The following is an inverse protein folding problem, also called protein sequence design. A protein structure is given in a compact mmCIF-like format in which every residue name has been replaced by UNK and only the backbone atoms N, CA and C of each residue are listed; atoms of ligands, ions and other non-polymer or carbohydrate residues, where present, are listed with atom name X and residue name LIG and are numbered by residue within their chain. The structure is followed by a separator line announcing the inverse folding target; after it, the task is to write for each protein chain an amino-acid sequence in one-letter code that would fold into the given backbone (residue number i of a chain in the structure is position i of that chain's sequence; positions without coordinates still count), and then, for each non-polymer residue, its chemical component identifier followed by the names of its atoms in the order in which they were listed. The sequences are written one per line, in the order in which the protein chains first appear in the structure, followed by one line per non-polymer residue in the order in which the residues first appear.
data_IF_852519351876
#
_entry.id   IF_852519351876
#
_cell.length_a   1.000
_cell.length_b   1.000
_cell.length_c   1.000
_cell.angle_alpha   90.00
_cell.angle_beta   90.00
_cell.angle_gamma   90.00
#
_symmetry.space_group_name_H-M   'P 1'
#
loop_
_entity.id
_entity.type
_entity.pdbx_description
1 polymer ?
2 non-polymer ?
3 water ?
#
# COMPACT_ATOMS: atom_id res chain seq x y z
N UNK A 7 7.96 -28.09 -3.95
CA UNK A 7 8.67 -26.83 -4.28
C UNK A 7 7.75 -25.82 -4.96
N UNK A 8 7.51 -24.70 -4.26
CA UNK A 8 6.63 -23.63 -4.74
C UNK A 8 6.80 -23.26 -6.21
N UNK A 9 5.67 -22.99 -6.86
CA UNK A 9 5.64 -22.61 -8.28
C UNK A 9 5.34 -21.12 -8.35
N UNK A 10 5.52 -20.54 -9.55
CA UNK A 10 5.24 -19.13 -9.77
C UNK A 10 3.99 -19.05 -10.64
N UNK A 11 2.83 -18.97 -10.00
CA UNK A 11 1.54 -18.94 -10.69
C UNK A 11 0.93 -17.56 -10.95
N UNK A 12 0.68 -17.25 -12.21
CA UNK A 12 0.07 -15.97 -12.58
C UNK A 12 -1.43 -16.05 -12.27
N UNK A 13 -1.95 -14.98 -11.69
CA UNK A 13 -3.36 -14.93 -11.34
C UNK A 13 -4.05 -13.81 -12.12
N UNK A 14 -5.15 -14.16 -12.79
CA UNK A 14 -5.91 -13.19 -13.57
C UNK A 14 -7.32 -12.98 -13.04
N UNK A 15 -7.71 -11.73 -12.88
CA UNK A 15 -9.05 -11.39 -12.41
C UNK A 15 -9.76 -10.70 -13.56
N UNK A 16 -10.69 -11.41 -14.21
CA UNK A 16 -11.40 -10.86 -15.35
C UNK A 16 -12.79 -10.31 -15.08
N UNK A 17 -12.95 -9.01 -15.36
CA UNK A 17 -14.23 -8.34 -15.18
C UNK A 17 -14.95 -8.83 -13.93
N UNK A 18 -14.25 -8.80 -12.79
CA UNK A 18 -14.83 -9.26 -11.54
C UNK A 18 -15.78 -8.28 -10.88
N UNK A 19 -16.98 -8.77 -10.58
CA UNK A 19 -17.99 -7.98 -9.93
C UNK A 19 -18.61 -8.79 -8.80
N UNK A 20 -18.84 -8.13 -7.67
CA UNK A 20 -19.42 -8.76 -6.50
C UNK A 20 -20.36 -7.76 -5.85
N UNK A 21 -21.65 -8.10 -5.78
CA UNK A 21 -22.60 -7.19 -5.15
C UNK A 21 -23.60 -7.89 -4.25
N UNK A 22 -23.62 -7.49 -3.00
CA UNK A 22 -24.55 -8.05 -2.04
C UNK A 22 -25.86 -7.31 -2.20
N UNK A 23 -26.80 -7.93 -2.91
CA UNK A 23 -28.08 -7.30 -3.14
C UNK A 23 -27.92 -6.13 -4.10
N UNK A 24 -28.14 -4.92 -3.59
CA UNK A 24 -28.03 -3.72 -4.41
C UNK A 24 -26.64 -3.08 -4.31
N UNK A 25 -25.95 -3.34 -3.22
CA UNK A 25 -24.62 -2.77 -3.01
C UNK A 25 -23.53 -3.51 -3.78
N UNK A 26 -22.75 -2.75 -4.53
CA UNK A 26 -21.65 -3.31 -5.30
C UNK A 26 -20.36 -3.18 -4.50
N UNK A 27 -19.85 -4.32 -4.04
CA UNK A 27 -18.63 -4.35 -3.25
C UNK A 27 -17.38 -4.27 -4.11
N UNK A 28 -17.45 -4.83 -5.32
CA UNK A 28 -16.34 -4.81 -6.27
C UNK A 28 -16.92 -4.65 -7.67
N UNK A 29 -16.57 -3.56 -8.35
CA UNK A 29 -17.10 -3.28 -9.68
C UNK A 29 -16.12 -3.54 -10.82
N UNK A 30 -16.46 -4.51 -11.67
CA UNK A 30 -15.65 -4.89 -12.84
C UNK A 30 -14.14 -4.76 -12.67
N UNK A 31 -13.59 -5.54 -11.73
CA UNK A 31 -12.16 -5.53 -11.47
C UNK A 31 -11.39 -6.39 -12.46
N UNK A 32 -10.45 -5.76 -13.17
CA UNK A 32 -9.61 -6.45 -14.13
C UNK A 32 -8.18 -6.30 -13.61
N UNK A 33 -7.58 -7.40 -13.20
CA UNK A 33 -6.25 -7.35 -12.65
C UNK A 33 -5.44 -8.58 -13.00
N UNK A 34 -4.15 -8.39 -13.28
CA UNK A 34 -3.27 -9.51 -13.60
C UNK A 34 -2.09 -9.53 -12.64
N UNK A 35 -2.15 -10.43 -11.67
CA UNK A 35 -1.07 -10.57 -10.70
C UNK A 35 0.02 -11.42 -11.33
N UNK A 36 1.19 -10.83 -11.53
CA UNK A 36 2.30 -11.53 -12.15
C UNK A 36 2.85 -12.64 -11.28
N UNK A 37 2.98 -13.83 -11.86
CA UNK A 37 3.49 -14.99 -11.15
C UNK A 37 4.72 -14.65 -10.32
N UNK A 38 4.73 -15.11 -9.07
CA UNK A 38 5.85 -14.86 -8.19
C UNK A 38 6.01 -13.47 -7.61
N UNK A 39 5.12 -12.54 -7.97
CA UNK A 39 5.24 -11.19 -7.44
C UNK A 39 4.46 -11.02 -6.14
N UNK A 40 4.76 -9.93 -5.44
CA UNK A 40 4.10 -9.60 -4.18
C UNK A 40 3.21 -8.40 -4.46
N UNK A 41 1.94 -8.64 -4.73
CA UNK A 41 0.99 -7.57 -5.00
C UNK A 41 0.25 -7.20 -3.72
N UNK A 42 0.03 -5.90 -3.52
CA UNK A 42 -0.69 -5.44 -2.34
C UNK A 42 -1.96 -4.69 -2.73
N UNK A 43 -3.06 -5.04 -2.06
CA UNK A 43 -4.34 -4.38 -2.30
C UNK A 43 -4.54 -3.39 -1.15
N UNK A 44 -4.17 -2.15 -1.41
CA UNK A 44 -4.27 -1.07 -0.45
C UNK A 44 -5.58 -0.29 -0.65
N UNK A 45 -6.13 0.22 0.45
CA UNK A 45 -7.38 0.97 0.36
C UNK A 45 -8.08 1.06 1.70
N UNK A 46 -8.88 2.12 1.92
CA UNK A 46 -9.61 2.31 3.17
C UNK A 46 -10.65 1.22 3.40
N UNK A 47 -11.26 1.22 4.57
CA UNK A 47 -12.29 0.22 4.87
C UNK A 47 -13.46 0.39 3.91
N UNK A 48 -14.00 -0.73 3.45
CA UNK A 48 -15.11 -0.70 2.52
C UNK A 48 -14.75 -0.53 1.07
N UNK A 49 -13.46 -0.48 0.75
CA UNK A 49 -13.05 -0.28 -0.64
C UNK A 49 -13.24 -1.52 -1.52
N UNK A 50 -13.31 -2.70 -0.91
CA UNK A 50 -13.49 -3.91 -1.69
C UNK A 50 -12.31 -4.86 -1.65
N UNK A 51 -11.21 -4.41 -1.08
CA UNK A 51 -10.00 -5.21 -0.99
C UNK A 51 -10.18 -6.59 -0.37
N UNK A 52 -10.86 -6.65 0.77
CA UNK A 52 -11.08 -7.93 1.45
C UNK A 52 -12.02 -8.84 0.68
N UNK A 53 -13.07 -8.28 0.07
CA UNK A 53 -14.01 -9.07 -0.68
C UNK A 53 -13.34 -9.66 -1.91
N UNK A 54 -12.32 -8.96 -2.41
CA UNK A 54 -11.55 -9.41 -3.58
C UNK A 54 -10.61 -10.54 -3.18
N UNK A 55 -10.12 -10.48 -1.95
CA UNK A 55 -9.22 -11.52 -1.46
C UNK A 55 -10.00 -12.81 -1.24
N UNK A 56 -11.21 -12.68 -0.68
CA UNK A 56 -12.06 -13.82 -0.41
C UNK A 56 -12.49 -14.52 -1.70
N UNK A 57 -12.81 -13.75 -2.74
CA UNK A 57 -13.21 -14.34 -4.00
C UNK A 57 -12.03 -15.13 -4.58
N UNK A 58 -10.82 -14.61 -4.40
CA UNK A 58 -9.63 -15.29 -4.90
C UNK A 58 -9.42 -16.60 -4.14
N UNK A 59 -9.75 -16.60 -2.86
CA UNK A 59 -9.59 -17.77 -2.02
C UNK A 59 -10.67 -18.81 -2.32
N UNK A 60 -11.81 -18.35 -2.81
CA UNK A 60 -12.90 -19.26 -3.11
C UNK A 60 -13.92 -19.30 -2.00
N UNK A 61 -13.66 -18.55 -0.93
CA UNK A 61 -14.56 -18.49 0.21
C UNK A 61 -15.82 -17.71 -0.17
N UNK A 62 -15.72 -17.01 -1.29
CA UNK A 62 -16.81 -16.19 -1.79
C UNK A 62 -16.79 -16.24 -3.32
N UNK A 63 -17.95 -16.47 -3.93
CA UNK A 63 -18.06 -16.54 -5.37
C UNK A 63 -18.40 -15.18 -5.97
N UNK A 64 -18.00 -14.93 -7.21
CA UNK A 64 -18.29 -13.66 -7.88
C UNK A 64 -19.74 -13.59 -8.33
N UNK A 65 -20.25 -12.37 -8.48
CA UNK A 65 -21.62 -12.17 -8.95
C UNK A 65 -21.52 -12.21 -10.47
N UNK A 66 -20.31 -12.01 -10.96
CA UNK A 66 -20.02 -11.99 -12.39
C UNK A 66 -18.50 -11.93 -12.52
N UNK A 67 -17.95 -12.52 -13.58
CA UNK A 67 -16.51 -12.48 -13.76
C UNK A 67 -15.86 -13.85 -13.78
N UNK A 68 -14.53 -13.86 -13.87
CA UNK A 68 -13.80 -15.12 -13.89
C UNK A 68 -12.44 -14.94 -13.23
N UNK A 69 -11.94 -16.01 -12.60
CA UNK A 69 -10.64 -15.98 -11.93
C UNK A 69 -9.75 -17.11 -12.44
N UNK A 70 -8.53 -16.76 -12.83
CA UNK A 70 -7.59 -17.76 -13.34
C UNK A 70 -6.34 -17.94 -12.48
N UNK A 71 -5.88 -19.18 -12.39
CA UNK A 71 -4.64 -19.52 -11.70
C UNK A 71 -3.92 -20.21 -12.84
N UNK A 72 -2.93 -19.54 -13.42
CA UNK A 72 -2.25 -20.13 -14.55
C UNK A 72 -3.30 -20.18 -15.63
N UNK A 73 -3.34 -21.27 -16.40
CA UNK A 73 -4.32 -21.38 -17.47
C UNK A 73 -5.63 -21.98 -16.99
N UNK A 74 -5.69 -22.34 -15.70
CA UNK A 74 -6.89 -22.95 -15.13
C UNK A 74 -7.92 -21.95 -14.61
N UNK A 75 -9.17 -22.14 -15.02
CA UNK A 75 -10.26 -21.28 -14.57
C UNK A 75 -10.69 -21.83 -13.22
N UNK A 76 -10.30 -21.18 -12.14
CA UNK A 76 -10.64 -21.67 -10.81
C UNK A 76 -11.85 -20.99 -10.18
N UNK A 77 -12.51 -20.14 -10.97
CA UNK A 77 -13.69 -19.40 -10.51
C UNK A 77 -14.64 -20.22 -9.65
N UNK A 78 -14.98 -21.42 -10.09
CA UNK A 78 -15.94 -22.25 -9.37
C UNK A 78 -15.40 -23.51 -8.70
N UNK A 79 -14.19 -23.42 -8.15
CA UNK A 79 -13.59 -24.56 -7.46
C UNK A 79 -13.57 -24.27 -5.98
N UNK A 80 -13.65 -25.33 -5.14
CA UNK A 80 -13.63 -25.13 -3.69
C UNK A 80 -12.27 -24.58 -3.27
N UNK A 81 -12.24 -23.71 -2.26
CA UNK A 81 -10.95 -23.15 -1.85
C UNK A 81 -9.83 -24.18 -1.68
N UNK A 82 -10.21 -25.43 -1.39
CA UNK A 82 -9.24 -26.49 -1.20
C UNK A 82 -8.59 -27.01 -2.48
N UNK A 83 -9.23 -26.80 -3.61
CA UNK A 83 -8.69 -27.28 -4.88
C UNK A 83 -7.90 -26.20 -5.60
N UNK A 84 -7.81 -25.02 -5.00
CA UNK A 84 -7.10 -23.92 -5.61
C UNK A 84 -5.63 -23.82 -5.18
N UNK A 85 -5.20 -24.75 -4.33
CA UNK A 85 -3.82 -24.75 -3.87
C UNK A 85 -3.46 -23.38 -3.33
N UNK A 86 -4.17 -22.94 -2.29
CA UNK A 86 -3.93 -21.65 -1.68
C UNK A 86 -3.82 -21.79 -0.17
N UNK A 87 -3.36 -20.73 0.48
CA UNK A 87 -3.25 -20.71 1.93
C UNK A 87 -3.52 -19.30 2.42
N UNK A 88 -4.51 -19.18 3.30
CA UNK A 88 -4.92 -17.90 3.85
C UNK A 88 -4.14 -17.54 5.10
N UNK A 89 -3.97 -16.25 5.33
CA UNK A 89 -3.25 -15.77 6.51
C UNK A 89 -3.88 -14.48 7.00
N UNK A 90 -4.61 -14.56 8.11
CA UNK A 90 -5.27 -13.38 8.66
C UNK A 90 -4.94 -13.08 10.12
N UNK A 91 -5.74 -12.21 10.74
CA UNK A 91 -5.58 -11.80 12.13
C UNK A 91 -4.47 -10.77 12.31
N UNK A 98 -2.56 -25.29 22.45
CA UNK A 98 -2.44 -26.50 23.24
C UNK A 98 -1.44 -27.45 22.59
N UNK A 99 -1.16 -27.22 21.31
CA UNK A 99 -0.24 -28.06 20.55
C UNK A 99 1.19 -27.52 20.60
N UNK A 100 2.10 -28.27 19.98
CA UNK A 100 3.50 -27.88 19.92
C UNK A 100 3.76 -27.32 18.53
N UNK A 101 4.71 -26.38 18.42
CA UNK A 101 5.04 -25.77 17.14
C UNK A 101 5.07 -26.79 16.00
N UNK A 102 5.80 -27.89 16.20
CA UNK A 102 5.89 -28.91 15.18
C UNK A 102 4.47 -29.33 14.80
N UNK A 103 3.67 -29.63 15.81
CA UNK A 103 2.30 -30.06 15.60
C UNK A 103 1.48 -28.96 14.94
N UNK A 104 1.70 -27.73 15.39
CA UNK A 104 0.99 -26.58 14.87
C UNK A 104 1.20 -26.42 13.36
N UNK A 105 2.45 -26.62 12.92
CA UNK A 105 2.79 -26.48 11.51
C UNK A 105 2.45 -27.74 10.71
N UNK A 106 2.34 -28.87 11.38
CA UNK A 106 2.02 -30.13 10.70
C UNK A 106 0.52 -30.27 10.55
N UNK A 107 -0.22 -29.61 11.44
CA UNK A 107 -1.68 -29.62 11.44
C UNK A 107 -2.29 -29.62 10.04
N UNK A 108 -2.00 -28.60 9.23
CA UNK A 108 -2.56 -28.54 7.87
C UNK A 108 -2.27 -29.78 7.04
N UNK A 109 -1.52 -30.71 7.59
CA UNK A 109 -1.18 -31.94 6.88
C UNK A 109 -1.57 -33.18 7.69
N UNK A 112 -5.23 -33.79 6.90
CA UNK A 112 -5.47 -33.59 5.47
C UNK A 112 -4.76 -34.68 4.65
N UNK A 113 -4.97 -35.94 5.04
CA UNK A 113 -4.37 -37.07 4.34
C UNK A 113 -2.92 -36.82 3.93
N UNK A 114 -2.01 -36.88 4.88
CA UNK A 114 -0.59 -36.66 4.57
C UNK A 114 0.33 -37.67 5.25
N UNK A 115 1.37 -38.13 4.53
CA UNK A 115 2.35 -39.09 5.03
C UNK A 115 3.30 -38.44 6.03
N UNK A 116 3.53 -39.10 7.16
CA UNK A 116 4.42 -38.57 8.20
C UNK A 116 5.82 -38.29 7.66
N UNK A 117 6.38 -39.24 6.94
CA UNK A 117 7.72 -39.09 6.37
C UNK A 117 7.80 -37.80 5.55
N UNK A 118 6.67 -37.40 5.00
CA UNK A 118 6.57 -36.21 4.18
C UNK A 118 6.38 -34.99 5.09
N UNK A 119 5.53 -35.15 6.10
CA UNK A 119 5.25 -34.08 7.05
C UNK A 119 6.54 -33.57 7.69
N UNK A 120 7.38 -34.49 8.14
CA UNK A 120 8.63 -34.12 8.79
C UNK A 120 9.54 -33.29 7.88
N UNK A 121 9.59 -33.65 6.60
CA UNK A 121 10.42 -32.90 5.67
C UNK A 121 9.88 -31.50 5.46
N UNK A 122 8.56 -31.38 5.38
CA UNK A 122 7.93 -30.08 5.16
C UNK A 122 8.05 -29.19 6.40
N UNK A 123 7.77 -29.74 7.57
CA UNK A 123 7.86 -28.97 8.80
C UNK A 123 9.29 -28.49 9.02
N UNK A 124 10.27 -29.35 8.75
CA UNK A 124 11.67 -28.97 8.90
C UNK A 124 11.98 -27.85 7.93
N UNK A 125 11.48 -28.00 6.72
CA UNK A 125 11.66 -27.01 5.67
C UNK A 125 11.09 -25.66 6.08
N UNK A 126 9.79 -25.64 6.40
CA UNK A 126 9.13 -24.41 6.81
C UNK A 126 9.78 -23.78 8.03
N UNK A 127 9.94 -24.58 9.08
CA UNK A 127 10.54 -24.11 10.32
C UNK A 127 11.89 -23.44 10.10
N UNK A 128 12.66 -23.96 9.15
CA UNK A 128 13.98 -23.43 8.85
C UNK A 128 13.87 -22.09 8.12
N UNK A 129 12.86 -21.97 7.25
CA UNK A 129 12.64 -20.74 6.50
C UNK A 129 12.17 -19.60 7.41
N UNK A 130 11.39 -19.92 8.43
CA UNK A 130 10.91 -18.91 9.38
C UNK A 130 11.88 -18.82 10.54
N UNK A 131 13.03 -19.48 10.38
CA UNK A 131 14.07 -19.50 11.41
C UNK A 131 13.50 -19.75 12.78
N UNK A 132 12.83 -20.89 12.92
CA UNK A 132 12.22 -21.27 14.19
C UNK A 132 12.36 -22.77 14.43
N UNK A 133 13.35 -23.38 13.77
CA UNK A 133 13.61 -24.80 13.90
C UNK A 133 13.87 -25.15 15.37
N UNK A 134 14.50 -24.23 16.08
CA UNK A 134 14.84 -24.43 17.49
C UNK A 134 13.65 -24.34 18.44
N UNK A 135 12.49 -23.93 17.94
CA UNK A 135 11.32 -23.80 18.79
C UNK A 135 10.28 -24.86 18.49
N UNK A 136 10.65 -25.82 17.64
CA UNK A 136 9.74 -26.88 17.24
C UNK A 136 9.09 -27.71 18.35
N UNK A 137 9.84 -28.05 19.39
CA UNK A 137 9.28 -28.86 20.47
C UNK A 137 8.70 -28.02 21.61
N UNK A 138 8.40 -26.75 21.34
CA UNK A 138 7.84 -25.87 22.35
C UNK A 138 6.35 -25.62 22.14
N UNK A 139 5.72 -24.97 23.12
CA UNK A 139 4.29 -24.66 23.07
C UNK A 139 4.04 -23.16 22.97
N UNK A 140 2.86 -22.77 22.45
CA UNK A 140 2.45 -21.37 22.28
C UNK A 140 2.90 -20.42 23.39
N UNK A 141 2.13 -20.37 24.47
CA UNK A 141 2.43 -19.50 25.60
C UNK A 141 3.88 -19.64 26.08
N UNK A 142 4.52 -20.73 25.68
CA UNK A 142 5.91 -20.99 26.06
C UNK A 142 6.87 -20.35 25.08
N UNK A 143 6.34 -19.96 23.92
CA UNK A 143 7.17 -19.37 22.88
C UNK A 143 7.73 -18.01 23.31
N UNK A 144 8.73 -18.06 24.18
CA UNK A 144 9.38 -16.88 24.69
C UNK A 144 10.75 -16.76 24.03
N UNK A 145 11.08 -17.75 23.20
CA UNK A 145 12.35 -17.75 22.50
C UNK A 145 12.20 -17.41 21.03
N UNK A 146 10.97 -17.09 20.62
CA UNK A 146 10.72 -16.74 19.24
C UNK A 146 9.49 -15.87 19.06
N UNK A 147 8.67 -16.22 18.08
CA UNK A 147 7.44 -15.48 17.82
C UNK A 147 6.36 -16.42 17.32
N UNK A 148 5.20 -16.36 17.96
CA UNK A 148 4.06 -17.21 17.56
C UNK A 148 3.65 -16.75 16.17
N UNK A 149 4.14 -15.57 15.80
CA UNK A 149 3.83 -14.98 14.51
C UNK A 149 4.52 -15.78 13.41
N UNK A 150 5.82 -15.98 13.58
CA UNK A 150 6.63 -16.73 12.63
C UNK A 150 6.09 -18.15 12.45
N UNK A 151 5.50 -18.70 13.49
CA UNK A 151 4.92 -20.04 13.44
C UNK A 151 3.71 -20.03 12.53
N UNK A 152 2.93 -18.95 12.61
CA UNK A 152 1.73 -18.79 11.81
C UNK A 152 2.05 -18.80 10.32
N UNK A 153 3.13 -18.13 9.94
CA UNK A 153 3.54 -18.07 8.55
C UNK A 153 4.07 -19.43 8.09
N UNK A 154 4.86 -20.07 8.92
CA UNK A 154 5.41 -21.38 8.58
C UNK A 154 4.29 -22.36 8.28
N UNK A 155 3.22 -22.28 9.05
CA UNK A 155 2.08 -23.16 8.83
C UNK A 155 1.40 -22.77 7.53
N UNK A 156 1.56 -21.51 7.15
CA UNK A 156 0.95 -21.01 5.93
C UNK A 156 1.64 -21.55 4.69
N UNK A 157 2.97 -21.56 4.70
CA UNK A 157 3.75 -22.04 3.57
C UNK A 157 3.99 -23.55 3.58
N UNK A 158 3.81 -24.17 4.74
CA UNK A 158 4.03 -25.61 4.87
C UNK A 158 3.24 -26.43 3.85
N UNK A 159 2.15 -25.85 3.35
CA UNK A 159 1.30 -26.53 2.37
C UNK A 159 1.85 -26.42 0.95
N UNK A 160 2.70 -25.42 0.72
CA UNK A 160 3.30 -25.17 -0.59
C UNK A 160 2.24 -24.73 -1.60
N UNK A 161 1.51 -23.66 -1.28
CA UNK A 161 0.45 -23.09 -2.13
C UNK A 161 0.97 -22.39 -3.36
N UNK A 162 0.10 -22.22 -4.35
CA UNK A 162 0.47 -21.54 -5.59
C UNK A 162 0.23 -20.05 -5.40
N UNK A 163 -0.79 -19.73 -4.61
CA UNK A 163 -1.13 -18.35 -4.33
C UNK A 163 -1.22 -18.20 -2.82
N UNK A 164 -0.45 -17.24 -2.29
CA UNK A 164 -0.44 -16.97 -0.86
C UNK A 164 -1.31 -15.76 -0.61
N UNK A 165 -2.31 -15.91 0.25
CA UNK A 165 -3.24 -14.81 0.54
C UNK A 165 -3.14 -14.32 1.99
N UNK A 166 -3.06 -13.01 2.17
CA UNK A 166 -2.96 -12.44 3.51
C UNK A 166 -3.86 -11.24 3.71
N UNK A 167 -4.57 -11.22 4.84
CA UNK A 167 -5.48 -10.14 5.15
C UNK A 167 -5.08 -9.47 6.47
N UNK A 168 -4.53 -8.27 6.38
CA UNK A 168 -4.12 -7.50 7.55
C UNK A 168 -3.56 -8.44 8.61
N UNK A 169 -2.50 -9.20 8.27
CA UNK A 169 -1.86 -10.15 9.19
C UNK A 169 -1.17 -9.52 10.39
N UNK A 170 -0.78 -8.26 10.25
CA UNK A 170 -0.06 -7.56 11.31
C UNK A 170 -0.87 -6.44 11.95
N UNK A 171 -2.19 -6.58 12.00
CA UNK A 171 -3.03 -5.53 12.57
C UNK A 171 -2.85 -5.29 14.06
N UNK A 172 -2.60 -6.35 14.82
CA UNK A 172 -2.46 -6.22 16.27
C UNK A 172 -1.04 -6.50 16.79
N UNK A 173 -0.06 -5.76 16.26
CA UNK A 173 1.33 -5.94 16.67
C UNK A 173 1.97 -4.61 17.02
N UNK A 174 2.74 -4.59 18.11
CA UNK A 174 3.41 -3.38 18.53
C UNK A 174 4.35 -2.88 17.43
N UNK A 175 4.11 -1.67 16.96
CA UNK A 175 4.89 -1.04 15.90
C UNK A 175 6.22 -1.71 15.60
N UNK A 176 7.13 -1.69 16.57
CA UNK A 176 8.45 -2.29 16.38
C UNK A 176 8.38 -3.71 15.83
N UNK A 177 7.60 -4.56 16.47
CA UNK A 177 7.46 -5.94 16.02
C UNK A 177 6.88 -5.99 14.62
N UNK A 178 5.77 -5.30 14.43
CA UNK A 178 5.10 -5.26 13.13
C UNK A 178 6.10 -5.03 11.99
N UNK A 179 6.89 -3.97 12.11
CA UNK A 179 7.87 -3.66 11.09
C UNK A 179 8.77 -4.87 10.83
N UNK A 180 9.18 -5.53 11.90
CA UNK A 180 10.04 -6.72 11.77
C UNK A 180 9.37 -7.79 10.93
N UNK A 181 8.05 -7.94 11.11
CA UNK A 181 7.28 -8.93 10.35
C UNK A 181 7.14 -8.54 8.88
N UNK A 182 7.02 -7.24 8.63
CA UNK A 182 6.91 -6.78 7.25
C UNK A 182 8.14 -7.29 6.53
N UNK A 183 9.30 -7.06 7.11
CA UNK A 183 10.56 -7.49 6.52
C UNK A 183 10.65 -9.01 6.50
N UNK A 184 10.25 -9.64 7.59
CA UNK A 184 10.30 -11.10 7.65
C UNK A 184 9.51 -11.70 6.51
N UNK A 185 8.27 -11.26 6.37
CA UNK A 185 7.38 -11.76 5.32
C UNK A 185 7.88 -11.48 3.90
N UNK A 186 8.22 -10.22 3.62
CA UNK A 186 8.69 -9.84 2.30
C UNK A 186 9.90 -10.65 1.84
N UNK A 187 10.90 -10.80 2.70
CA UNK A 187 12.09 -11.55 2.36
C UNK A 187 11.76 -13.01 2.07
N UNK A 188 10.94 -13.60 2.92
CA UNK A 188 10.52 -14.98 2.75
C UNK A 188 9.92 -15.17 1.37
N UNK A 189 9.02 -14.27 1.01
CA UNK A 189 8.33 -14.31 -0.28
C UNK A 189 9.32 -14.05 -1.41
N UNK A 190 10.25 -13.13 -1.21
CA UNK A 190 11.24 -12.84 -2.24
C UNK A 190 12.07 -14.10 -2.47
N UNK A 191 12.17 -14.93 -1.43
CA UNK A 191 12.92 -16.18 -1.52
C UNK A 191 12.09 -17.28 -2.18
N UNK A 192 10.89 -17.53 -1.64
CA UNK A 192 10.01 -18.56 -2.17
C UNK A 192 9.48 -18.21 -3.56
N UNK A 193 9.43 -16.91 -3.86
CA UNK A 193 8.91 -16.42 -5.12
C UNK A 193 7.49 -16.91 -5.36
N UNK A 194 6.71 -17.02 -4.29
CA UNK A 194 5.32 -17.48 -4.40
C UNK A 194 4.41 -16.27 -4.63
N UNK A 195 3.49 -16.40 -5.59
CA UNK A 195 2.57 -15.32 -5.89
C UNK A 195 1.79 -14.96 -4.63
N UNK A 196 1.95 -13.72 -4.18
CA UNK A 196 1.28 -13.31 -2.96
C UNK A 196 0.41 -12.08 -3.16
N UNK A 197 -0.79 -12.14 -2.62
CA UNK A 197 -1.72 -11.02 -2.69
C UNK A 197 -1.91 -10.62 -1.23
N UNK A 198 -1.52 -9.39 -0.91
CA UNK A 198 -1.58 -8.88 0.46
C UNK A 198 -2.60 -7.76 0.63
N UNK A 199 -3.49 -7.93 1.60
CA UNK A 199 -4.52 -6.92 1.87
C UNK A 199 -4.19 -6.07 3.11
N UNK A 200 -4.33 -4.75 2.98
CA UNK A 200 -4.05 -3.85 4.11
C UNK A 200 -4.49 -2.41 3.83
N UNK A 201 -4.85 -1.68 4.90
CA UNK A 201 -5.27 -0.29 4.77
C UNK A 201 -4.08 0.61 5.12
N UNK A 202 -2.99 -0.01 5.55
CA UNK A 202 -1.77 0.70 5.94
C UNK A 202 -0.91 1.05 4.74
N UNK A 203 -0.92 2.30 4.32
CA UNK A 203 -0.13 2.73 3.17
C UNK A 203 1.36 2.54 3.36
N UNK A 204 1.85 2.65 4.59
CA UNK A 204 3.27 2.47 4.85
C UNK A 204 3.64 1.00 4.62
N UNK A 205 2.87 0.11 5.22
CA UNK A 205 3.11 -1.33 5.10
C UNK A 205 3.07 -1.77 3.64
N UNK A 206 2.20 -1.14 2.85
CA UNK A 206 2.08 -1.45 1.44
C UNK A 206 3.36 -1.08 0.70
N UNK A 207 3.84 0.14 0.94
CA UNK A 207 5.06 0.63 0.31
C UNK A 207 6.28 -0.21 0.69
N UNK A 208 6.20 -0.88 1.83
CA UNK A 208 7.30 -1.69 2.30
C UNK A 208 7.33 -3.11 1.72
N UNK A 209 6.16 -3.67 1.45
CA UNK A 209 6.11 -5.05 0.97
C UNK A 209 5.74 -5.34 -0.49
N UNK A 210 4.83 -4.57 -1.05
CA UNK A 210 4.42 -4.82 -2.41
C UNK A 210 5.40 -4.47 -3.52
N UNK A 211 5.56 -5.41 -4.45
CA UNK A 211 6.44 -5.20 -5.61
C UNK A 211 5.65 -4.22 -6.45
N UNK A 212 4.34 -4.33 -6.33
CA UNK A 212 3.39 -3.47 -7.01
C UNK A 212 2.25 -3.30 -6.02
N UNK A 213 1.53 -2.19 -6.13
CA UNK A 213 0.42 -1.92 -5.22
C UNK A 213 -0.82 -1.57 -6.02
N UNK A 214 -1.96 -2.10 -5.60
CA UNK A 214 -3.21 -1.81 -6.26
C UNK A 214 -4.10 -1.00 -5.33
N UNK A 215 -4.20 0.30 -5.60
CA UNK A 215 -5.02 1.18 -4.78
C UNK A 215 -6.50 1.05 -5.15
N UNK A 216 -7.33 0.78 -4.15
CA UNK A 216 -8.76 0.63 -4.38
C UNK A 216 -9.62 1.62 -3.59
N UNK A 217 -10.84 1.81 -4.05
CA UNK A 217 -11.79 2.73 -3.41
C UNK A 217 -13.16 2.59 -4.04
N UNK A 218 -14.18 2.44 -3.20
CA UNK A 218 -15.56 2.28 -3.65
C UNK A 218 -15.69 1.15 -4.66
N UNK A 219 -14.99 0.05 -4.40
CA UNK A 219 -15.05 -1.12 -5.26
C UNK A 219 -14.28 -1.04 -6.56
N UNK A 220 -13.62 0.10 -6.81
CA UNK A 220 -12.88 0.25 -8.05
C UNK A 220 -11.37 0.29 -7.92
N UNK A 221 -10.70 -0.15 -8.97
CA UNK A 221 -9.25 -0.15 -9.04
C UNK A 221 -8.84 1.21 -9.60
N UNK A 222 -8.30 2.08 -8.76
CA UNK A 222 -7.90 3.39 -9.23
C UNK A 222 -6.55 3.36 -9.92
N UNK A 223 -5.60 2.59 -9.40
CA UNK A 223 -4.29 2.50 -10.03
C UNK A 223 -3.49 1.31 -9.51
N UNK A 224 -2.53 0.87 -10.31
CA UNK A 224 -1.65 -0.22 -9.92
C UNK A 224 -0.25 0.08 -10.44
N UNK A 225 0.76 -0.35 -9.69
CA UNK A 225 2.12 -0.11 -10.11
C UNK A 225 3.08 -0.22 -8.93
N UNK A 226 4.35 0.01 -9.18
CA UNK A 226 5.37 -0.08 -8.14
C UNK A 226 5.20 1.08 -7.17
N UNK A 227 5.66 0.90 -5.93
CA UNK A 227 5.55 1.95 -4.90
C UNK A 227 6.11 3.26 -5.42
N UNK A 228 7.13 3.16 -6.28
CA UNK A 228 7.75 4.34 -6.85
C UNK A 228 6.77 5.06 -7.79
N UNK A 229 6.04 4.28 -8.58
CA UNK A 229 5.09 4.85 -9.53
C UNK A 229 3.85 5.46 -8.89
N UNK A 230 3.18 4.71 -8.02
CA UNK A 230 2.00 5.24 -7.36
C UNK A 230 2.35 6.40 -6.42
N UNK A 231 3.60 6.48 -6.00
CA UNK A 231 4.02 7.56 -5.12
C UNK A 231 4.45 8.80 -5.86
N UNK A 232 5.34 8.64 -6.85
CA UNK A 232 5.82 9.77 -7.63
C UNK A 232 4.84 10.19 -8.71
N UNK A 233 4.07 9.24 -9.21
CA UNK A 233 3.13 9.55 -10.26
C UNK A 233 1.73 8.95 -10.08
N UNK A 234 0.99 9.45 -9.07
CA UNK A 234 -0.37 8.95 -8.83
C UNK A 234 -1.25 9.55 -9.91
N UNK A 235 -2.20 8.78 -10.43
CA UNK A 235 -3.06 9.29 -11.49
C UNK A 235 -4.34 9.98 -11.04
N UNK A 236 -4.42 10.32 -9.75
CA UNK A 236 -5.61 11.00 -9.25
C UNK A 236 -5.44 11.47 -7.81
N UNK A 237 -6.30 12.40 -7.40
CA UNK A 237 -6.26 12.97 -6.05
C UNK A 237 -6.24 11.88 -4.98
N UNK A 238 -7.20 10.97 -5.04
CA UNK A 238 -7.32 9.91 -4.05
C UNK A 238 -5.98 9.20 -3.78
N UNK A 239 -5.43 8.59 -4.83
CA UNK A 239 -4.17 7.87 -4.71
C UNK A 239 -3.06 8.79 -4.22
N UNK A 240 -2.96 9.96 -4.83
CA UNK A 240 -1.93 10.94 -4.45
C UNK A 240 -1.97 11.30 -2.98
N UNK A 241 -3.14 11.17 -2.36
CA UNK A 241 -3.32 11.52 -0.95
C UNK A 241 -3.42 10.33 0.00
N UNK A 242 -3.50 9.12 -0.55
CA UNK A 242 -3.63 7.93 0.28
C UNK A 242 -2.30 7.29 0.63
N UNK A 243 -1.25 7.69 -0.07
CA UNK A 243 0.08 7.15 0.17
C UNK A 243 1.04 8.30 0.45
N UNK A 244 1.66 8.27 1.62
CA UNK A 244 2.59 9.33 1.98
C UNK A 244 1.94 10.23 3.02
N UNK A 245 2.51 10.26 4.22
CA UNK A 245 1.97 11.08 5.28
C UNK A 245 3.08 11.81 6.02
N UNK A 246 2.88 13.11 6.32
CA UNK A 246 1.70 13.94 6.03
C UNK A 246 1.23 13.88 4.58
N UNK A 247 -0.09 13.91 4.39
CA UNK A 247 -0.71 13.86 3.08
C UNK A 247 -0.26 14.99 2.13
N UNK A 248 -0.34 14.72 0.83
CA UNK A 248 0.03 15.70 -0.17
C UNK A 248 -0.88 16.92 -0.02
N UNK A 249 -0.32 18.12 -0.17
CA UNK A 249 -1.14 19.32 -0.07
C UNK A 249 -1.90 19.52 -1.38
N UNK A 250 -3.20 19.75 -1.28
CA UNK A 250 -4.02 19.97 -2.47
C UNK A 250 -4.68 21.34 -2.39
N UNK A 251 -4.26 22.24 -3.27
CA UNK A 251 -4.80 23.60 -3.29
C UNK A 251 -5.50 23.88 -4.61
N UNK A 252 -6.69 24.46 -4.50
CA UNK A 252 -7.51 24.81 -5.66
C UNK A 252 -6.94 26.05 -6.33
N UNK A 253 -6.73 25.99 -7.64
CA UNK A 253 -6.18 27.13 -8.37
C UNK A 253 -6.72 27.34 -9.79
N UNK A 254 -6.35 28.46 -10.39
CA UNK A 254 -6.77 28.80 -11.74
C UNK A 254 -5.56 28.94 -12.66
N UNK A 255 -5.60 28.29 -13.81
CA UNK A 255 -4.49 28.32 -14.75
C UNK A 255 -4.45 29.56 -15.64
N UNK A 256 -3.63 30.54 -15.26
CA UNK A 256 -3.51 31.75 -16.06
C UNK A 256 -2.59 31.50 -17.24
N UNK A 257 -1.69 32.44 -17.52
CA UNK A 257 -0.74 32.28 -18.61
C UNK A 257 0.18 31.13 -18.22
N UNK A 258 1.39 31.48 -17.82
CA UNK A 258 2.36 30.48 -17.41
C UNK A 258 2.50 30.57 -15.90
N UNK A 259 1.35 30.52 -15.22
CA UNK A 259 1.32 30.61 -13.77
C UNK A 259 0.02 30.05 -13.21
N UNK A 260 -0.02 29.91 -11.89
CA UNK A 260 -1.20 29.41 -11.21
C UNK A 260 -1.56 30.41 -10.12
N UNK A 261 -2.86 30.66 -9.95
CA UNK A 261 -3.27 31.61 -8.93
C UNK A 261 -4.10 30.91 -7.87
N UNK A 262 -3.70 31.09 -6.62
CA UNK A 262 -4.40 30.48 -5.51
C UNK A 262 -5.09 31.55 -4.69
N UNK A 263 -5.81 31.14 -3.66
CA UNK A 263 -6.50 32.10 -2.81
C UNK A 263 -5.51 32.92 -1.98
N UNK A 264 -4.74 33.75 -2.66
CA UNK A 264 -3.76 34.59 -1.99
C UNK A 264 -2.32 34.34 -2.40
N UNK A 265 -2.11 33.78 -3.60
CA UNK A 265 -0.76 33.51 -4.06
C UNK A 265 -0.74 33.09 -5.53
N UNK A 266 0.47 33.03 -6.09
CA UNK A 266 0.64 32.63 -7.48
C UNK A 266 1.96 31.90 -7.64
N UNK A 267 2.05 31.05 -8.65
CA UNK A 267 3.26 30.29 -8.90
C UNK A 267 3.65 30.34 -10.37
N UNK A 268 4.85 30.81 -10.64
CA UNK A 268 5.34 30.92 -12.01
C UNK A 268 5.55 29.54 -12.61
N UNK A 269 4.82 29.26 -13.69
CA UNK A 269 4.92 27.98 -14.37
C UNK A 269 5.85 28.01 -15.57
N UNK A 270 7.03 27.40 -15.44
CA UNK A 270 8.01 27.36 -16.53
C UNK A 270 7.44 26.64 -17.75
N UNK A 271 8.00 26.94 -18.91
CA UNK A 271 7.54 26.33 -20.15
C UNK A 271 8.26 25.01 -20.39
N UNK A 274 6.93 22.62 -18.72
CA UNK A 274 5.60 22.42 -18.15
C UNK A 274 4.51 23.18 -18.89
N UNK A 275 3.46 23.54 -18.16
CA UNK A 275 2.33 24.24 -18.72
C UNK A 275 1.53 23.33 -19.64
N UNK A 276 1.35 22.09 -19.21
CA UNK A 276 0.60 21.11 -19.98
C UNK A 276 -0.87 21.35 -19.65
N UNK A 277 -1.13 22.56 -19.14
CA UNK A 277 -2.47 22.96 -18.74
C UNK A 277 -3.06 23.90 -19.80
N UNK A 278 -2.43 23.91 -20.97
CA UNK A 278 -2.87 24.75 -22.07
C UNK A 278 -4.38 24.64 -22.30
N UNK A 279 -4.96 23.49 -21.96
CA UNK A 279 -6.39 23.27 -22.13
C UNK A 279 -7.18 23.63 -20.86
N UNK A 280 -6.50 24.23 -19.89
CA UNK A 280 -7.13 24.63 -18.65
C UNK A 280 -6.91 26.10 -18.33
N UNK A 281 -6.42 26.86 -19.31
CA UNK A 281 -6.19 28.27 -19.11
C UNK A 281 -7.50 28.96 -18.78
N UNK A 282 -7.53 29.70 -17.67
CA UNK A 282 -8.73 30.39 -17.26
C UNK A 282 -9.66 29.50 -16.46
N UNK A 283 -9.40 28.20 -16.45
CA UNK A 283 -10.22 27.25 -15.73
C UNK A 283 -9.60 26.93 -14.37
N UNK A 284 -10.28 26.12 -13.58
CA UNK A 284 -9.80 25.74 -12.25
C UNK A 284 -9.36 24.28 -12.12
N UNK A 285 -8.16 24.08 -11.58
CA UNK A 285 -7.62 22.75 -11.40
C UNK A 285 -7.11 22.56 -9.96
N UNK A 286 -6.61 21.37 -9.67
CA UNK A 286 -6.12 21.08 -8.33
C UNK A 286 -4.60 21.00 -8.27
N UNK A 287 -3.98 21.92 -7.54
CA UNK A 287 -2.53 21.95 -7.38
C UNK A 287 -2.12 20.93 -6.32
N UNK A 288 -1.01 20.25 -6.56
CA UNK A 288 -0.55 19.26 -5.61
C UNK A 288 0.95 19.27 -5.38
N UNK A 289 1.35 19.27 -4.12
CA UNK A 289 2.76 19.24 -3.78
C UNK A 289 2.90 18.67 -2.37
N UNK A 290 3.71 17.63 -2.25
CA UNK A 290 3.93 16.96 -0.98
C UNK A 290 4.79 17.75 0.00
N UNK A 291 4.45 17.67 1.29
CA UNK A 291 5.15 18.35 2.38
C UNK A 291 6.65 18.06 2.37
N UNK A 292 7.02 16.88 1.89
CA UNK A 292 8.41 16.51 1.83
C UNK A 292 9.09 17.06 0.57
N UNK A 293 8.31 17.65 -0.33
CA UNK A 293 8.88 18.21 -1.55
C UNK A 293 8.94 19.73 -1.46
N UNK A 294 8.92 20.24 -0.23
CA UNK A 294 8.99 21.68 0.03
C UNK A 294 10.05 21.89 1.11
N UNK A 295 10.23 23.13 1.52
CA UNK A 295 11.22 23.45 2.55
C UNK A 295 11.19 24.94 2.88
N UNK A 296 12.22 25.40 3.59
CA UNK A 296 12.29 26.80 3.98
C UNK A 296 13.68 27.36 3.72
N UNK A 297 13.75 28.58 3.20
CA UNK A 297 15.04 29.21 2.94
C UNK A 297 15.78 29.28 4.27
N UNK A 298 17.07 29.01 4.24
CA UNK A 298 17.86 29.07 5.45
C UNK A 298 17.93 27.74 6.19
N UNK A 299 17.84 26.65 5.44
CA UNK A 299 17.90 25.31 6.03
C UNK A 299 18.53 24.32 5.05
N UNK A 304 19.98 20.00 -3.19
CA UNK A 304 19.48 21.20 -3.84
C UNK A 304 18.47 20.90 -4.94
N UNK A 305 17.41 21.70 -5.00
CA UNK A 305 16.37 21.54 -6.00
C UNK A 305 16.76 22.30 -7.27
N UNK A 306 16.63 21.65 -8.42
CA UNK A 306 16.98 22.27 -9.69
C UNK A 306 16.12 23.50 -9.96
N UNK A 307 14.82 23.29 -10.04
CA UNK A 307 13.86 24.38 -10.28
C UNK A 307 13.01 24.52 -9.04
N UNK A 308 12.56 25.73 -8.75
CA UNK A 308 11.74 25.98 -7.56
C UNK A 308 10.70 27.09 -7.73
N UNK A 309 9.94 27.31 -6.66
CA UNK A 309 8.91 28.35 -6.62
C UNK A 309 8.83 28.82 -5.18
N UNK A 310 8.68 30.13 -4.99
CA UNK A 310 8.62 30.68 -3.64
C UNK A 310 7.28 31.30 -3.25
N UNK A 311 7.05 31.34 -1.94
CA UNK A 311 5.87 31.92 -1.34
C UNK A 311 6.21 32.15 0.13
N UNK A 312 5.95 33.36 0.61
CA UNK A 312 6.23 33.68 2.00
C UNK A 312 4.96 33.48 2.83
N UNK A 313 5.13 33.13 4.09
CA UNK A 313 3.98 32.92 4.95
C UNK A 313 4.37 32.79 6.39
N UNK A 314 3.37 32.81 7.27
CA UNK A 314 3.62 32.69 8.71
C UNK A 314 3.26 31.30 9.23
N UNK A 315 4.13 30.78 10.08
CA UNK A 315 3.93 29.47 10.67
C UNK A 315 2.74 29.48 11.61
N UNK A 316 1.75 28.64 11.32
CA UNK A 316 0.55 28.56 12.15
C UNK A 316 0.65 27.52 13.26
N UNK A 317 1.43 26.49 13.05
CA UNK A 317 1.59 25.45 14.05
C UNK A 317 2.81 24.58 13.71
N UNK A 318 3.47 24.06 14.73
CA UNK A 318 4.63 23.23 14.50
C UNK A 318 4.54 21.89 15.21
N UNK A 319 4.97 20.85 14.51
CA UNK A 319 4.99 19.50 15.04
C UNK A 319 6.45 19.11 15.15
N UNK A 320 7.06 19.38 16.30
CA UNK A 320 8.45 19.04 16.53
C UNK A 320 8.49 17.61 17.06
N UNK A 321 8.49 16.65 16.15
CA UNK A 321 8.49 15.24 16.53
C UNK A 321 9.89 14.68 16.78
N UNK A 322 10.86 15.57 16.91
CA UNK A 322 12.22 15.14 17.16
C UNK A 322 12.95 14.66 15.92
N UNK A 323 12.40 13.64 15.28
CA UNK A 323 13.01 13.09 14.06
C UNK A 323 12.55 13.82 12.81
N UNK A 324 11.53 14.65 12.97
CA UNK A 324 10.97 15.43 11.87
C UNK A 324 10.29 16.65 12.45
N UNK A 325 10.22 17.71 11.64
CA UNK A 325 9.58 18.94 12.07
C UNK A 325 8.57 19.36 11.01
N UNK A 326 7.30 19.04 11.27
CA UNK A 326 6.25 19.36 10.32
C UNK A 326 5.67 20.74 10.60
N UNK A 327 5.72 21.61 9.61
CA UNK A 327 5.22 22.96 9.76
C UNK A 327 3.88 23.19 9.06
N UNK A 328 3.02 23.97 9.70
CA UNK A 328 1.72 24.31 9.14
C UNK A 328 1.78 25.78 8.76
N UNK A 329 2.16 26.04 7.51
CA UNK A 329 2.31 27.39 7.00
C UNK A 329 1.05 27.87 6.28
N UNK A 330 0.72 29.15 6.47
CA UNK A 330 -0.46 29.74 5.86
C UNK A 330 -0.24 30.44 4.53
N UNK A 331 -0.53 29.73 3.43
CA UNK A 331 -0.40 30.27 2.08
C UNK A 331 -1.67 31.06 1.81
N UNK A 332 -1.59 32.39 1.92
CA UNK A 332 -2.76 33.21 1.69
C UNK A 332 -3.88 32.73 2.59
N UNK A 333 -4.98 32.30 1.99
CA UNK A 333 -6.11 31.79 2.77
C UNK A 333 -5.92 30.32 3.09
N UNK A 334 -5.13 29.63 2.27
CA UNK A 334 -4.86 28.21 2.46
C UNK A 334 -3.78 27.94 3.49
N UNK A 335 -3.73 26.70 3.95
CA UNK A 335 -2.76 26.26 4.95
C UNK A 335 -2.14 24.95 4.47
N UNK A 336 -0.80 24.89 4.43
CA UNK A 336 -0.12 23.69 3.97
C UNK A 336 0.90 23.17 4.98
N UNK A 337 1.30 21.92 4.80
CA UNK A 337 2.28 21.31 5.70
C UNK A 337 3.61 21.13 5.00
N UNK A 338 4.68 21.53 5.67
CA UNK A 338 6.02 21.39 5.13
C UNK A 338 6.76 20.42 6.06
N UNK A 339 7.51 19.49 5.48
CA UNK A 339 8.23 18.53 6.28
C UNK A 339 9.75 18.75 6.27
N UNK A 340 10.30 19.05 7.44
CA UNK A 340 11.73 19.28 7.58
C UNK A 340 12.35 18.20 8.47
N UNK A 341 13.44 17.56 7.99
CA UNK A 341 14.12 16.50 8.76
C UNK A 341 14.72 17.03 10.04
N UNK A 342 14.76 16.19 11.07
CA UNK A 342 15.33 16.62 12.34
C UNK A 342 14.38 17.39 13.23
N UNK A 343 14.91 17.90 14.34
CA UNK A 343 14.14 18.67 15.31
C UNK A 343 14.41 20.16 15.10
N UNK A 344 13.47 20.84 14.46
CA UNK A 344 13.61 22.28 14.19
C UNK A 344 12.36 22.99 14.72
N UNK A 345 12.19 23.04 16.05
CA UNK A 345 11.08 23.65 16.78
C UNK A 345 10.84 25.15 16.56
N UNK A 346 10.88 25.61 15.31
CA UNK A 346 10.65 27.03 15.06
C UNK A 346 9.36 27.42 15.78
N UNK A 347 9.17 28.70 16.03
CA UNK A 347 7.98 29.13 16.76
C UNK A 347 6.88 29.73 15.90
N UNK A 348 5.62 29.47 16.26
CA UNK A 348 4.46 29.97 15.53
C UNK A 348 4.50 31.48 15.44
N UNK A 349 3.91 32.03 14.39
CA UNK A 349 3.90 33.47 14.22
C UNK A 349 5.01 33.95 13.31
N UNK A 350 6.20 33.37 13.47
CA UNK A 350 7.33 33.78 12.65
C UNK A 350 6.99 33.50 11.19
N UNK A 351 7.59 34.29 10.31
CA UNK A 351 7.34 34.18 8.87
C UNK A 351 8.49 33.48 8.19
N UNK A 352 8.17 32.52 7.33
CA UNK A 352 9.18 31.76 6.60
C UNK A 352 8.97 31.88 5.10
N UNK A 353 10.03 31.58 4.35
CA UNK A 353 9.97 31.61 2.89
C UNK A 353 9.95 30.18 2.40
N UNK A 354 8.77 29.69 2.09
CA UNK A 354 8.60 28.31 1.62
C UNK A 354 9.14 28.16 0.21
N UNK A 355 9.88 27.07 -0.02
CA UNK A 355 10.44 26.79 -1.32
C UNK A 355 9.85 25.50 -1.88
N UNK A 356 9.21 25.58 -3.04
CA UNK A 356 8.59 24.41 -3.65
C UNK A 356 9.39 23.79 -4.80
N UNK A 357 9.61 22.48 -4.73
CA UNK A 357 10.34 21.78 -5.78
C UNK A 357 9.35 21.65 -6.93
N UNK A 358 9.47 22.57 -7.88
CA UNK A 358 8.58 22.60 -9.05
C UNK A 358 8.52 21.27 -9.79
N UNK A 359 9.55 20.45 -9.64
CA UNK A 359 9.59 19.15 -10.31
C UNK A 359 8.78 18.05 -9.62
N UNK A 360 8.27 18.35 -8.44
CA UNK A 360 7.49 17.37 -7.69
C UNK A 360 6.02 17.79 -7.64
N UNK A 361 5.67 18.79 -8.43
CA UNK A 361 4.32 19.31 -8.48
C UNK A 361 3.38 18.47 -9.33
N UNK A 362 2.11 18.45 -8.93
CA UNK A 362 1.08 17.70 -9.62
C UNK A 362 -0.14 18.59 -9.84
N UNK A 363 -0.91 18.27 -10.86
CA UNK A 363 -2.11 19.03 -11.18
C UNK A 363 -3.20 18.07 -11.61
N UNK A 364 -4.32 18.08 -10.93
CA UNK A 364 -5.42 17.18 -11.25
C UNK A 364 -6.65 17.97 -11.71
N UNK A 365 -7.38 17.41 -12.66
CA UNK A 365 -8.59 18.05 -13.15
C UNK A 365 -9.51 18.12 -11.93
N UNK A 366 -10.19 19.24 -11.73
CA UNK A 366 -11.05 19.38 -10.55
C UNK A 366 -12.29 18.50 -10.52
N UNK A 367 -12.76 18.07 -11.68
CA UNK A 367 -13.96 17.25 -11.73
C UNK A 367 -13.67 15.75 -11.70
N UNK A 368 -12.82 15.28 -12.61
CA UNK A 368 -12.47 13.87 -12.67
C UNK A 368 -11.34 13.54 -11.69
N UNK A 369 -10.80 14.57 -11.05
CA UNK A 369 -9.71 14.41 -10.09
C UNK A 369 -8.58 13.59 -10.71
N UNK A 370 -8.60 13.45 -12.03
CA UNK A 370 -7.57 12.69 -12.72
C UNK A 370 -6.37 13.58 -12.95
N UNK A 371 -5.19 13.03 -12.74
CA UNK A 371 -3.95 13.77 -12.91
C UNK A 371 -3.77 14.34 -14.31
N UNK A 372 -3.10 15.48 -14.37
CA UNK A 372 -2.77 16.18 -15.60
C UNK A 372 -1.29 16.45 -15.37
N UNK A 373 -0.92 16.36 -14.09
CA UNK A 373 0.44 16.56 -13.58
C UNK A 373 1.08 17.84 -14.11
X LIG B 1 -13.45 -4.50 6.05
X LIG B 1 -13.63 -5.85 5.42
X LIG B 1 -14.63 -4.14 6.96
X LIG B 1 -12.13 -4.52 6.84
X LIG B 1 -12.25 -3.51 3.65
X LIG B 1 -12.28 -2.37 2.73
X LIG B 1 -11.78 -4.90 3.30
X LIG B 1 -13.27 -3.38 4.88
X LIG B 1 -14.24 -5.19 2.23
X LIG B 1 -15.17 -5.98 3.06
X LIG B 1 -14.12 -5.25 0.73
X LIG B 1 -13.69 -3.86 2.95
X LIG B 1 -15.48 -4.22 1.91
X LIG B 1 -16.48 -3.87 2.85
X LIG B 1 -17.68 -3.35 2.09
X LIG B 1 -18.49 -4.43 1.70
X LIG B 1 -18.51 -2.44 2.95
X LIG B 1 -18.83 -1.30 2.16
X LIG B 1 -19.70 -3.30 3.37
X LIG B 1 -20.92 -2.66 3.61
X LIG B 1 -19.80 -4.31 2.25
X LIG B 1 -20.15 -5.74 2.57
X LIG B 1 -19.23 -6.76 2.76
X LIG B 1 -19.92 -7.85 3.03
X LIG B 1 -21.26 -7.62 3.02
X LIG B 1 -22.45 -8.36 3.24
X LIG B 1 -22.52 -9.65 3.52
X LIG B 1 -23.68 -7.71 3.15
X LIG B 1 -23.77 -6.36 2.86
X LIG B 1 -22.63 -5.63 2.65
X LIG B 1 -21.40 -6.24 2.73
#
# INVERSE_FOLDING_TARGET
MGNNIEVIKMVEVKLENLTKRFGNFTAVNKLNLTIKDGEFLVLLGPSGCGKTTTLRMIAGLEEPTEGRIYFGDRDVTYLPPKDRNISMVFQSYAVWPHMTVYENIAFPLKIKKFPKDEIDKRVRWAAELLQIEELLNRYPAQLSGGQRQRVAVARAIVVEPDVLLMDEPLSNLDAKLRVAMRAEIKKLQQKLKVTTIYVTHDQVEAMTMGDRIAVMNRGQLLQIGSPTEVYLRPNSVFVATFIGAPEMNILEVSVGDGYLEGRGFRIELPQDLMDLLKDYVGKTVLFGIRPEHMTVEGVSELAHMKRTARLIGKVDFVEALGTDTILHVKFGDELVKVKLPGHIPIEPGREVKVIMDLDMIHVFDKDTEKAIV
ATP PG O1G O2G O3G PB O1B O2B O3B PA O1A O2A O3A O5' C5' C4' O4' C3' O3' C2' O2' C1' N9 C8 N7 C5 C6 N6 N1 C2 N3 C4
#
